data_IF_222496100694
#
_entry.id   IF_222496100694
#
_cell.length_a   1.000
_cell.length_b   1.000
_cell.length_c   1.000
_cell.angle_alpha   90.00
_cell.angle_beta   90.00
_cell.angle_gamma   90.00
#
_symmetry.space_group_name_H-M   'P 1'
#
loop_
_entity.id
_entity.type
_entity.pdbx_description
1 polymer ?
#
# COMPACT_ATOMS: atom_id res chain seq x y z
N UNK A 1 3.45 -6.36 12.79
CA UNK A 1 4.50 -6.45 12.67
C UNK A 1 5.12 -5.75 14.25
N UNK A 2 6.09 -6.39 15.06
CA UNK A 2 6.52 -5.36 16.48
C UNK A 2 8.16 -4.91 15.67
N UNK A 3 8.56 -3.72 16.51
CA UNK A 3 10.23 -3.50 16.07
C UNK A 3 11.06 -4.32 16.48
N UNK A 4 11.03 -5.13 17.85
CA UNK A 4 12.09 -5.40 18.11
C UNK A 4 12.07 -7.03 17.60
N UNK A 5 11.04 -7.33 16.77
CA UNK A 5 10.87 -8.82 16.09
C UNK A 5 11.57 -8.43 14.87
N UNK A 6 11.73 -7.96 14.08
CA UNK A 6 11.77 -7.09 12.37
C UNK A 6 13.36 -6.50 13.28
N UNK A 7 13.85 -5.95 14.01
CA UNK A 7 15.37 -5.38 14.06
C UNK A 7 15.81 -7.12 14.47
N UNK A 8 15.90 -7.37 15.74
CA UNK A 8 16.55 -8.14 15.70
C UNK A 8 16.47 -10.34 14.83
N UNK A 9 15.60 -9.74 13.73
CA UNK A 9 14.94 -11.32 13.02
C UNK A 9 16.26 -11.98 12.41
N UNK A 10 16.70 -13.03 12.84
CA UNK A 10 17.89 -14.13 12.38
C UNK A 10 17.72 -14.53 10.40
N UNK A 11 18.09 -13.62 9.76
CA UNK A 11 17.49 -14.03 8.32
C UNK A 11 17.99 -15.06 7.79
N UNK A 12 19.49 -15.33 8.42
CA UNK A 12 20.70 -16.41 7.83
C UNK A 12 20.25 -17.64 7.48
N UNK A 13 19.16 -17.59 8.83
CA UNK A 13 18.23 -19.27 9.01
C UNK A 13 17.64 -19.75 7.82
N UNK A 14 16.87 -18.67 7.20
CA UNK A 14 16.03 -18.21 5.71
C UNK A 14 17.00 -18.69 4.67
N UNK A 15 17.56 -17.55 4.53
CA UNK A 15 18.95 -18.03 3.73
C UNK A 15 19.37 -19.35 3.68
N UNK A 16 20.02 -19.90 4.63
CA UNK A 16 20.69 -21.73 4.75
C UNK A 16 19.30 -22.67 4.37
N UNK A 17 17.70 -22.47 4.29
CA UNK A 17 16.80 -23.16 4.03
C UNK A 17 16.88 -23.01 2.75
N UNK A 18 16.34 -21.94 1.88
CA UNK A 18 16.83 -21.50 0.50
C UNK A 18 17.72 -22.00 0.01
N UNK A 19 19.23 -22.34 0.37
CA UNK A 19 19.96 -22.72 -0.08
C UNK A 19 20.29 -24.62 -0.26
N UNK A 20 19.60 -25.39 1.01
CA UNK A 20 19.16 -26.94 1.15
C UNK A 20 18.15 -27.33 0.08
N UNK A 21 17.22 -26.41 -0.14
CA UNK A 21 16.52 -26.87 -1.22
C UNK A 21 16.96 -26.36 -2.55
N UNK A 22 17.89 -25.32 -2.93
CA UNK A 22 18.30 -25.47 -4.00
C UNK A 22 19.51 -26.25 -4.03
N UNK A 23 20.23 -27.46 -3.28
CA UNK A 23 20.35 -28.45 -2.82
C UNK A 23 19.90 -29.57 -3.38
N UNK A 24 18.75 -29.36 -2.59
CA UNK A 24 18.00 -30.70 -3.25
C UNK A 24 17.58 -31.08 -4.25
N UNK A 25 17.18 -29.54 -5.44
CA UNK A 25 16.92 -29.63 -6.35
C UNK A 25 17.98 -30.38 -7.73
N UNK A 26 19.47 -29.73 -7.14
CA UNK A 26 20.41 -29.96 -8.01
C UNK A 26 20.41 -32.00 -8.09
N UNK A 27 20.51 -32.27 -6.68
CA UNK A 27 20.55 -33.48 -6.04
C UNK A 27 19.59 -34.54 -7.30
N UNK A 28 18.32 -34.01 -7.13
CA UNK A 28 17.15 -34.38 -7.61
C UNK A 28 17.52 -34.56 -9.39
N UNK A 29 18.19 -33.29 -10.19
CA UNK A 29 17.83 -33.07 -11.39
C UNK A 29 19.40 -34.17 -11.87
N UNK A 30 20.30 -34.30 -11.44
CA UNK A 30 21.61 -35.37 -10.95
C UNK A 30 21.05 -36.17 -10.76
N UNK A 31 19.96 -37.63 -10.08
CA UNK A 31 19.31 -38.32 -10.33
C UNK A 31 18.87 -38.84 -11.54
N UNK A 32 17.91 -37.93 -11.90
CA UNK A 32 16.95 -37.67 -13.26
C UNK A 32 18.22 -38.25 -13.71
N UNK A 33 19.39 -37.60 -14.41
CA UNK A 33 20.15 -37.97 -15.48
C UNK A 33 20.93 -39.26 -15.17
N UNK A 34 21.44 -39.54 -13.73
CA UNK A 34 21.69 -40.88 -13.81
C UNK A 34 20.90 -41.70 -14.01
N UNK A 35 19.71 -42.27 -13.69
CA UNK A 35 18.69 -42.81 -14.06
C UNK A 35 18.52 -42.79 -15.44
N UNK A 36 18.40 -41.53 -16.45
CA UNK A 36 18.28 -41.61 -18.58
C UNK A 36 19.69 -42.60 -18.18
N UNK A 37 20.75 -41.77 -18.00
CA UNK A 37 21.98 -42.44 -18.67
C UNK A 37 22.55 -43.73 -18.03
N UNK A 38 22.26 -44.53 -16.93
CA UNK A 38 22.80 -45.58 -16.53
C UNK A 38 21.22 -46.78 -17.01
N UNK A 39 20.22 -46.49 -16.93
CA UNK A 39 19.00 -47.17 -17.05
C UNK A 39 18.36 -47.24 -18.75
N UNK A 40 17.74 -45.95 -18.63
CA UNK A 40 16.59 -45.81 -19.83
C UNK A 40 17.61 -46.02 -21.09
N UNK A 41 18.80 -45.49 -21.24
CA UNK A 41 19.58 -45.23 -22.65
C UNK A 41 20.11 -47.31 -22.96
N UNK A 42 20.91 -47.57 -21.86
CA UNK A 42 21.06 -48.90 -22.00
C UNK A 42 20.00 -49.83 -22.55
N UNK A 43 19.06 -49.60 -21.65
CA UNK A 43 17.88 -50.53 -22.41
C UNK A 43 16.70 -50.21 -23.36
N UNK A 44 17.23 -49.51 -24.02
CA UNK A 44 16.77 -48.98 -25.34
C UNK A 44 17.53 -49.47 -26.40
N UNK A 45 19.16 -49.12 -26.21
CA UNK A 45 19.97 -49.87 -26.73
C UNK A 45 19.71 -51.31 -26.59
N UNK A 46 19.13 -52.18 -25.98
CA UNK A 46 19.59 -53.72 -25.65
C UNK A 46 18.76 -54.63 -26.38
N UNK A 47 18.13 -53.76 -28.07
CA UNK A 47 17.41 -54.69 -28.61
C UNK A 47 15.56 -55.17 -27.88
N UNK A 48 15.58 -54.89 -26.82
CA UNK A 48 14.45 -55.08 -26.01
C UNK A 48 13.16 -54.85 -26.67
N UNK A 49 12.17 -55.90 -27.06
CA UNK A 49 10.87 -55.55 -28.11
C UNK A 49 9.88 -56.49 -27.25
N UNK A 50 8.55 -55.98 -27.59
CA UNK A 50 7.19 -56.85 -26.88
C UNK A 50 6.82 -56.03 -25.73
N UNK A 51 5.39 -56.53 -25.95
CA UNK A 51 4.46 -55.68 -24.65
C UNK A 51 5.35 -55.53 -23.61
N UNK A 52 6.20 -56.34 -23.02
CA UNK A 52 6.82 -56.10 -21.67
C UNK A 52 7.81 -54.80 -21.32
N UNK A 53 8.56 -54.71 -23.02
CA UNK A 53 9.18 -53.72 -23.42
C UNK A 53 8.90 -52.34 -23.07
N UNK A 54 7.56 -52.72 -23.92
CA UNK A 54 6.41 -50.96 -23.73
C UNK A 54 5.88 -50.94 -22.55
N UNK A 55 5.35 -51.58 -21.74
CA UNK A 55 4.73 -51.30 -20.53
C UNK A 55 6.04 -50.76 -19.30
N UNK A 56 7.45 -51.17 -19.94
CA UNK A 56 8.90 -51.15 -18.72
C UNK A 56 8.98 -49.62 -19.49
N UNK A 57 9.33 -48.91 -20.89
CA UNK A 57 9.27 -48.21 -21.32
C UNK A 57 8.68 -46.72 -20.64
N UNK A 58 7.36 -47.34 -20.93
CA UNK A 58 5.71 -45.96 -20.21
C UNK A 58 6.45 -46.03 -18.35
N UNK A 59 6.30 -47.22 -18.05
CA UNK A 59 6.71 -46.85 -16.30
C UNK A 59 7.94 -46.10 -15.97
N UNK A 60 9.44 -46.44 -17.19
CA UNK A 60 10.93 -45.61 -16.87
C UNK A 60 10.43 -43.84 -17.27
N UNK A 61 9.48 -43.66 -18.24
CA UNK A 61 9.62 -42.34 -18.51
C UNK A 61 8.48 -41.44 -17.70
N UNK A 62 7.30 -42.27 -17.35
CA UNK A 62 6.54 -41.64 -16.19
C UNK A 62 7.16 -41.25 -14.77
N UNK A 63 8.27 -42.35 -14.64
CA UNK A 63 9.15 -42.31 -12.98
C UNK A 63 10.54 -40.67 -13.34
N UNK A 64 10.87 -40.53 -14.69
CA UNK A 64 11.65 -39.85 -15.43
C UNK A 64 11.13 -38.65 -14.79
N UNK A 65 9.59 -38.61 -15.30
CA UNK A 65 8.99 -37.25 -15.58
C UNK A 65 8.48 -36.78 -13.94
N UNK A 66 8.42 -37.82 -12.72
CA UNK A 66 8.49 -37.37 -11.61
C UNK A 66 9.48 -37.15 -10.87
N UNK A 67 10.69 -37.06 -11.16
CA UNK A 67 12.06 -37.09 -10.42
C UNK A 67 12.04 -35.50 -10.96
N UNK A 68 12.05 -35.24 -12.21
CA UNK A 68 12.14 -33.86 -13.09
C UNK A 68 11.16 -32.69 -12.51
N UNK A 69 9.77 -33.25 -12.27
CA UNK A 69 8.75 -33.07 -11.54
C UNK A 69 9.26 -32.16 -9.99
N UNK A 70 10.11 -33.34 -9.06
CA UNK A 70 10.61 -32.55 -7.76
C UNK A 70 10.86 -31.81 -7.80
N UNK A 71 12.26 -32.42 -8.91
CA UNK A 71 13.52 -31.07 -9.07
C UNK A 71 12.72 -29.93 -9.53
N UNK A 72 12.02 -29.53 -10.19
CA UNK A 72 11.40 -28.22 -10.31
C UNK A 72 10.44 -27.59 -9.52
N UNK A 73 10.34 -28.78 -8.30
CA UNK A 73 9.46 -27.92 -7.08
C UNK A 73 9.98 -27.88 -6.15
N UNK A 74 10.96 -28.53 -5.95
CA UNK A 74 12.46 -28.21 -5.34
C UNK A 74 13.20 -26.50 -5.10
N UNK A 75 13.11 -26.58 -6.79
CA UNK A 75 13.60 -25.51 -7.40
C UNK A 75 12.65 -23.94 -7.35
N UNK A 76 12.03 -24.33 -7.33
CA UNK A 76 10.66 -23.34 -7.26
C UNK A 76 10.19 -22.77 -5.30
N UNK A 77 10.61 -23.58 -4.47
CA UNK A 77 10.32 -23.60 -2.78
C UNK A 77 11.95 -22.77 -3.04
N UNK A 78 13.26 -23.16 -3.37
CA UNK A 78 14.15 -22.53 -3.31
C UNK A 78 14.34 -20.91 -3.49
N UNK A 79 13.09 -20.99 -4.68
CA UNK A 79 13.41 -19.26 -5.54
C UNK A 79 12.88 -18.75 -4.34
N UNK A 80 11.46 -19.02 -4.41
CA UNK A 80 10.45 -18.36 -2.94
C UNK A 80 11.22 -17.85 -1.98
N UNK A 81 11.91 -19.03 -1.04
CA UNK A 81 12.82 -18.69 0.35
C UNK A 81 13.64 -17.82 -0.16
N UNK A 82 14.44 -17.70 -1.02
CA UNK A 82 15.30 -16.65 -1.24
C UNK A 82 14.84 -15.61 -1.53
N UNK A 83 13.81 -15.11 -2.35
CA UNK A 83 13.19 -13.83 -2.74
C UNK A 83 12.22 -13.39 -1.46
N UNK A 84 11.75 -13.98 -0.34
CA UNK A 84 11.56 -13.60 1.21
C UNK A 84 12.59 -13.22 1.73
N UNK A 85 14.07 -14.08 1.37
CA UNK A 85 15.45 -13.63 2.42
C UNK A 85 15.19 -12.23 1.68
N UNK A 86 15.67 -11.75 0.63
CA UNK A 86 16.24 -10.59 -0.01
C UNK A 86 15.14 -9.55 0.77
N UNK A 87 13.92 -9.73 -0.01
CA UNK A 87 12.86 -8.75 0.67
C UNK A 87 13.02 -8.28 2.30
N UNK A 88 12.91 -9.20 3.46
CA UNK A 88 13.26 -9.22 4.46
C UNK A 88 14.32 -8.35 4.88
N UNK A 89 15.29 -8.84 4.23
CA UNK A 89 16.38 -8.29 4.41
C UNK A 89 16.89 -6.97 3.86
N UNK A 90 15.64 -6.47 2.91
CA UNK A 90 15.88 -5.04 2.27
C UNK A 90 14.94 -3.90 3.47
N UNK A 91 13.83 -4.96 3.96
CA UNK A 91 13.07 -3.61 4.92
C UNK A 91 13.86 -3.80 6.45
N UNK A 92 14.30 -4.91 6.49
CA UNK A 92 15.14 -4.91 7.98
C UNK A 92 16.38 -3.87 7.93
N UNK A 93 16.91 -3.79 7.21
CA UNK A 93 17.63 -2.36 6.29
C UNK A 93 17.61 -1.33 6.52
N UNK A 94 16.18 -1.16 5.81
CA UNK A 94 15.51 0.11 6.22
C UNK A 94 15.20 0.45 7.40
N UNK A 95 14.99 -0.33 8.62
CA UNK A 95 14.56 -0.39 9.22
C UNK A 95 15.67 -0.22 10.56
N UNK A 96 17.07 -0.15 10.27
CA UNK A 96 18.60 -0.12 10.80
C UNK A 96 18.90 0.91 10.44
N UNK A 97 18.74 1.49 9.21
CA UNK A 97 19.07 2.38 8.85
C UNK A 97 18.02 3.83 9.73
N UNK A 98 16.89 3.79 10.03
CA UNK A 98 16.55 4.68 10.22
C UNK A 98 16.70 4.80 11.83
N UNK A 99 17.04 3.57 12.41
CA UNK A 99 17.01 3.51 14.00
C UNK A 99 18.19 3.97 14.22
N UNK A 100 19.58 3.66 13.27
CA UNK A 100 20.81 3.57 13.89
C UNK A 100 21.49 5.29 13.13
N UNK A 101 20.75 5.75 12.02
CA UNK A 101 21.16 6.86 11.52
C UNK A 101 20.47 8.50 11.05
N UNK A 102 19.06 8.00 10.64
CA UNK A 102 18.29 8.96 10.40
C UNK A 102 17.46 9.45 11.25
N UNK A 103 17.02 8.73 12.46
CA UNK A 103 16.15 9.08 13.84
C UNK A 103 17.76 9.86 14.87
N UNK A 104 19.05 9.18 15.14
CA UNK A 104 20.24 10.16 14.98
C UNK A 104 20.10 11.86 14.94
N UNK A 105 20.24 11.76 13.48
CA UNK A 105 20.33 12.91 12.94
C UNK A 105 19.24 14.17 12.84
N UNK A 106 17.92 13.40 13.14
CA UNK A 106 16.99 14.77 13.04
C UNK A 106 17.05 14.97 14.81
N UNK A 107 17.74 14.34 15.60
CA UNK A 107 17.58 14.61 16.82
C UNK A 107 16.82 13.72 17.82
N UNK A 108 16.29 12.93 17.30
CA UNK A 108 15.30 11.77 17.55
C UNK A 108 16.31 10.16 17.80
N UNK A 109 15.25 9.66 18.96
CA UNK A 109 15.57 8.40 19.61
C UNK A 109 14.64 7.09 19.62
N UNK A 110 15.09 6.15 19.25
CA UNK A 110 14.30 5.24 18.74
C UNK A 110 14.44 4.08 19.72
N UNK A 111 13.40 3.57 20.51
CA UNK A 111 13.85 2.83 21.62
C UNK A 111 13.84 1.14 21.76
N UNK A 112 14.43 0.21 22.26
CA UNK A 112 14.16 -1.11 21.95
C UNK A 112 12.86 -1.69 21.64
N UNK A 113 12.12 -0.89 22.07
CA UNK A 113 10.49 -1.17 21.71
C UNK A 113 9.93 -0.90 20.92
N UNK A 114 10.84 0.28 19.86
CA UNK A 114 9.84 0.85 18.78
C UNK A 114 9.31 1.92 19.61
N UNK A 115 9.29 2.40 21.09
CA UNK A 115 9.20 3.85 21.27
C UNK A 115 9.71 5.31 20.53
N UNK A 116 9.26 5.78 19.68
CA UNK A 116 10.07 7.20 19.45
C UNK A 116 9.89 8.41 20.32
N UNK A 117 11.03 9.04 20.72
CA UNK A 117 10.90 10.41 21.76
C UNK A 117 12.15 10.93 21.02
N UNK A 118 12.32 12.33 21.31
CA UNK A 118 13.17 13.35 21.53
C UNK A 118 14.17 12.69 22.13
N UNK A 119 15.79 12.96 21.70
CA UNK A 119 17.16 12.57 22.16
C UNK A 119 17.08 13.40 23.32
N UNK A 120 17.30 14.90 23.47
CA UNK A 120 16.88 15.91 23.91
C UNK A 120 15.78 16.57 24.14
N UNK A 121 15.17 16.48 25.19
CA UNK A 121 13.75 17.15 25.08
C UNK A 121 13.88 18.40 25.52
N UNK A 122 13.04 19.61 25.31
CA UNK A 122 13.01 20.72 25.81
C UNK A 122 12.22 20.30 27.04
N UNK A 123 13.08 21.22 28.12
CA UNK A 123 12.30 21.37 29.96
C UNK A 123 11.12 22.14 29.34
N UNK A 124 9.72 21.88 29.39
CA UNK A 124 8.85 22.55 29.73
C UNK A 124 8.54 23.18 30.96
N UNK A 125 9.62 23.00 32.05
CA UNK A 125 9.65 24.13 33.09
C UNK A 125 10.30 24.84 32.91
N UNK A 126 10.72 25.25 31.58
CA UNK A 126 11.79 26.57 31.45
C UNK A 126 11.35 27.94 31.18
N UNK A 127 11.71 28.58 32.11
CA UNK A 127 10.82 29.92 32.19
C UNK A 127 10.87 30.89 30.77
N UNK A 128 11.67 29.94 29.78
CA UNK A 128 11.54 30.70 28.01
C UNK A 128 10.31 29.82 27.46
N UNK A 129 9.49 29.49 28.07
CA UNK A 129 8.38 28.40 27.37
C UNK A 129 7.27 29.51 26.43
N UNK A 130 7.59 30.63 26.96
CA UNK A 130 6.20 31.56 25.93
C UNK A 130 7.02 32.05 24.92
N UNK A 131 8.09 32.12 25.22
CA UNK A 131 8.80 32.75 23.84
C UNK A 131 8.61 32.07 22.31
N UNK A 132 8.17 33.04 21.40
CA UNK A 132 8.43 32.47 19.88
C UNK A 132 9.26 31.53 19.72
N UNK A 133 10.72 31.50 20.22
CA UNK A 133 11.92 31.03 20.19
C UNK A 133 11.40 29.20 20.77
N UNK A 134 11.27 29.35 22.17
CA UNK A 134 11.17 27.91 22.43
C UNK A 134 10.04 27.35 21.69
N UNK A 135 8.91 28.00 21.37
CA UNK A 135 8.16 27.52 20.50
C UNK A 135 8.19 26.89 18.98
N UNK A 136 8.59 27.21 18.44
CA UNK A 136 9.41 26.85 16.94
C UNK A 136 9.87 25.79 17.13
N UNK A 137 11.21 25.91 18.26
CA UNK A 137 12.29 24.81 18.42
C UNK A 137 11.45 23.36 18.95
N UNK A 138 9.99 23.76 19.87
CA UNK A 138 9.14 22.34 20.41
C UNK A 138 8.52 22.44 19.30
N UNK A 139 7.87 22.76 18.33
CA UNK A 139 7.02 22.72 17.03
C UNK A 139 8.26 21.98 16.23
N UNK A 140 9.50 22.18 15.78
CA UNK A 140 10.36 21.45 15.05
C UNK A 140 10.38 19.92 15.78
N UNK A 141 10.85 19.77 16.91
CA UNK A 141 11.29 18.64 17.59
C UNK A 141 9.91 17.73 17.80
N UNK A 142 8.76 18.10 17.81
CA UNK A 142 7.60 17.58 17.74
C UNK A 142 7.39 17.09 16.04
N UNK A 143 7.63 17.99 14.97
CA UNK A 143 7.41 17.37 13.77
C UNK A 143 8.33 16.29 13.27
N UNK A 144 9.97 16.44 13.45
CA UNK A 144 11.02 15.78 13.75
C UNK A 144 10.66 14.19 14.33
N UNK A 145 10.00 14.19 15.75
CA UNK A 145 9.71 12.66 16.02
C UNK A 145 8.43 12.32 15.14
N UNK A 146 7.59 13.15 14.62
CA UNK A 146 6.19 12.08 14.27
C UNK A 146 6.45 11.69 12.43
N UNK A 147 7.69 12.84 11.98
CA UNK A 147 7.81 12.01 10.48
C UNK A 147 8.54 10.62 10.89
N UNK A 148 9.36 10.14 11.88
CA UNK A 148 10.40 9.15 12.45
C UNK A 148 9.62 8.56 13.09
N UNK A 149 8.43 8.21 13.35
CA UNK A 149 7.24 7.42 13.74
C UNK A 149 6.38 6.92 12.60
N UNK A 150 5.81 8.19 11.37
CA UNK A 150 5.41 7.23 10.71
C UNK A 150 6.02 7.06 9.78
N UNK A 151 7.75 6.92 9.85
CA UNK A 151 8.52 6.47 8.82
C UNK A 151 8.62 5.02 9.18
N UNK A 152 8.45 4.86 10.57
CA UNK A 152 8.99 3.20 11.08
C UNK A 152 7.38 2.69 11.51
N UNK A 153 6.80 3.57 11.05
CA UNK A 153 5.48 2.60 10.89
C UNK A 153 5.03 1.79 9.63
N UNK A 154 5.39 2.99 8.60
CA UNK A 154 5.39 2.25 7.05
C UNK A 154 6.76 1.40 6.80
N UNK A 155 7.57 1.39 7.67
CA UNK A 155 8.72 -0.17 7.69
C UNK A 155 7.71 -1.19 8.17
N UNK A 156 7.50 -1.08 9.06
CA UNK A 156 6.86 -2.10 10.12
C UNK A 156 5.64 -2.72 8.81
N UNK A 157 5.07 -2.06 8.58
CA UNK A 157 3.70 -2.06 7.71
C UNK A 157 3.98 -2.82 6.22
N UNK A 158 5.10 -2.20 5.66
CA UNK A 158 6.23 -3.34 4.48
C UNK A 158 6.27 -4.64 4.91
N UNK A 159 6.76 -4.89 6.60
CA UNK A 159 7.14 -6.29 6.83
C UNK A 159 5.71 -6.91 6.97
N UNK A 160 4.41 -6.12 7.74
CA UNK A 160 3.50 -6.75 7.79
C UNK A 160 2.72 -7.58 6.91
N UNK A 161 2.59 -6.68 5.62
CA UNK A 161 2.55 -7.13 3.87
C UNK A 161 3.81 -8.32 3.59
N UNK A 162 4.66 -7.90 3.61
CA UNK A 162 5.63 -9.22 3.05
C UNK A 162 5.25 -10.35 3.90
N UNK A 163 5.57 -10.74 5.25
CA UNK A 163 5.03 -11.56 5.96
C UNK A 163 3.51 -12.18 5.44
N UNK A 164 2.11 -11.06 5.38
CA UNK A 164 1.10 -12.04 5.10
C UNK A 164 1.36 -12.79 3.44
N UNK A 165 2.32 -12.15 3.11
CA UNK A 165 2.56 -12.72 1.32
C UNK A 165 3.43 -13.80 1.54
N UNK A 166 4.48 -14.12 2.03
CA UNK A 166 5.04 -15.27 2.65
C UNK A 166 4.12 -16.41 3.39
N UNK A 167 3.46 -15.96 4.22
CA UNK A 167 2.58 -16.88 4.94
C UNK A 167 1.21 -17.36 3.68
N UNK A 168 0.86 -17.12 2.73
CA UNK A 168 0.04 -17.35 1.79
C UNK A 168 0.96 -18.18 1.03
N UNK A 169 2.27 -17.59 0.25
CA UNK A 169 3.05 -18.56 -0.37
C UNK A 169 3.26 -19.84 0.14
N UNK A 170 3.83 -19.59 1.47
CA UNK A 170 4.17 -21.06 1.76
C UNK A 170 3.09 -22.12 2.32
N UNK A 171 2.14 -21.55 1.99
CA UNK A 171 0.36 -22.43 1.96
C UNK A 171 0.01 -22.90 1.18
N UNK A 172 0.01 -22.22 0.15
CA UNK A 172 -0.36 -22.66 -0.94
C UNK A 172 0.34 -24.27 -2.02
N UNK A 173 -0.44 -25.52 -1.86
CA UNK A 173 -0.53 -26.02 -2.63
C UNK A 173 -1.14 -26.09 -3.90
N UNK A 174 -0.72 -25.34 -5.00
CA UNK A 174 -1.49 -25.73 -6.33
C UNK A 174 -1.98 -26.84 -7.19
N UNK A 175 -1.43 -28.05 -6.33
CA UNK A 175 -1.83 -29.17 -7.08
C UNK A 175 -3.41 -29.12 -6.23
N UNK A 176 -4.42 -30.00 -7.08
CA UNK A 176 -5.90 -30.28 -6.83
C UNK A 176 -5.50 -31.32 -5.49
N UNK A 177 -6.96 -31.52 -4.82
CA UNK A 177 -6.66 -32.45 -3.26
C UNK A 177 -6.55 -34.49 -4.03
N UNK A 178 -6.84 -34.18 -5.52
CA UNK A 178 -6.60 -35.67 -5.99
C UNK A 178 -5.62 -35.71 -6.77
N UNK A 179 -4.32 -35.03 -6.80
CA UNK A 179 -3.18 -34.87 -7.53
C UNK A 179 -2.41 -35.12 -6.53
N UNK A 180 -1.37 -36.27 -6.41
CA UNK A 180 -0.52 -36.34 -5.45
C UNK A 180 1.10 -36.40 -6.40
N UNK A 181 1.13 -35.92 -7.50
CA UNK A 181 2.11 -35.31 -7.82
C UNK A 181 2.77 -34.90 -7.58
N UNK A 182 4.15 -34.33 -8.29
CA UNK A 182 5.02 -32.95 -7.36
C UNK A 182 4.67 -31.57 -8.10
N UNK A 183 4.05 -30.72 -7.78
CA UNK A 183 3.71 -29.93 -8.43
C UNK A 183 4.39 -28.99 -9.53
N UNK A 184 3.44 -28.55 -10.72
CA UNK A 184 4.19 -28.21 -11.86
C UNK A 184 4.10 -26.55 -11.70
N UNK A 185 3.46 -26.04 -11.24
CA UNK A 185 3.22 -24.47 -10.92
C UNK A 185 3.73 -23.85 -9.25
N UNK A 186 4.17 -23.02 -9.33
CA UNK A 186 4.08 -22.62 -7.34
C UNK A 186 4.93 -21.18 -7.86
N UNK A 187 3.93 -20.48 -6.73
CA UNK A 187 5.22 -19.11 -6.47
C UNK A 187 6.54 -19.19 -6.70
N UNK A 188 7.24 -18.10 -7.22
CA UNK A 188 8.82 -18.22 -6.87
C UNK A 188 9.00 -16.71 -6.58
N UNK A 189 8.04 -16.12 -6.47
CA UNK A 189 8.40 -14.32 -5.74
C UNK A 189 7.05 -14.09 -4.99
N UNK A 190 7.30 -13.32 -4.23
CA UNK A 190 6.13 -12.72 -3.23
C UNK A 190 5.19 -11.64 -4.30
N UNK A 191 6.30 -11.08 -4.91
CA UNK A 191 5.43 -10.00 -5.70
C UNK A 191 3.77 -10.61 -6.30
N UNK A 192 4.30 -11.99 -6.80
CA UNK A 192 3.05 -12.59 -7.16
C UNK A 192 2.22 -13.03 -6.42
N UNK A 193 2.50 -13.33 -4.96
CA UNK A 193 1.43 -13.35 -4.15
C UNK A 193 0.93 -12.17 -3.27
N UNK A 194 1.55 -11.25 -3.51
CA UNK A 194 0.70 -9.76 -3.11
C UNK A 194 -0.57 -9.62 -3.28
N UNK A 195 -1.43 -9.77 -2.54
CA UNK A 195 -2.93 -9.56 -2.48
C UNK A 195 -3.15 -8.29 -4.01
N UNK A 196 -3.58 -8.28 -4.57
CA UNK A 196 -3.71 -7.44 -6.13
C UNK A 196 -4.51 -6.19 -5.17
N UNK A 197 -5.55 -6.78 -3.98
CA UNK A 197 -6.12 -5.54 -3.32
C UNK A 197 -5.55 -5.12 -2.51
N UNK A 198 -4.51 -5.75 -1.99
CA UNK A 198 -3.95 -4.63 -1.18
C UNK A 198 -2.84 -3.46 -1.54
N UNK A 199 -2.33 -3.65 -3.24
CA UNK A 199 -1.75 -3.47 -3.73
C UNK A 199 -2.37 -2.19 -4.87
N UNK A 200 -4.18 -2.42 -4.84
CA UNK A 200 -5.00 -1.36 -5.47
C UNK A 200 -5.15 -0.31 -4.30
N UNK A 201 -5.31 -0.73 -2.97
CA UNK A 201 -5.28 0.21 -1.75
C UNK A 201 -4.40 1.32 -1.93
N UNK A 202 -2.99 0.60 -2.11
CA UNK A 202 -1.91 1.45 -2.17
C UNK A 202 -1.23 2.86 -3.29
N UNK A 203 -1.81 1.73 -4.55
CA UNK A 203 -2.07 2.73 -5.88
C UNK A 203 -2.83 3.47 -5.99
N UNK A 204 -4.37 3.03 -5.59
CA UNK A 204 -5.33 4.43 -5.31
C UNK A 204 -5.04 5.57 -4.45
N UNK A 205 -4.12 5.17 -3.28
CA UNK A 205 -3.57 6.45 -2.46
C UNK A 205 -2.23 7.31 -2.97
N UNK A 206 -1.94 6.38 -4.22
CA UNK A 206 -0.38 7.24 -4.56
C UNK A 206 -1.19 8.12 -5.49
N UNK A 207 -2.34 7.56 -6.21
CA UNK A 207 -2.85 8.64 -7.60
C UNK A 207 -3.25 9.68 -6.90
N UNK A 208 -4.61 9.01 -5.45
CA UNK A 208 -5.13 10.57 -5.77
C UNK A 208 -3.90 11.46 -4.75
N UNK A 209 -3.18 11.07 -4.36
CA UNK A 209 -1.93 11.89 -3.93
C UNK A 209 -1.56 13.01 -4.51
N UNK A 210 -1.36 12.40 -6.03
CA UNK A 210 -0.52 13.20 -7.57
C UNK A 210 -1.34 14.18 -7.76
N UNK A 211 -3.25 13.84 -7.87
CA UNK A 211 -4.01 14.20 -8.19
C UNK A 211 -4.28 15.92 -7.32
N UNK A 212 -4.23 15.59 -6.15
CA UNK A 212 -4.10 16.51 -5.14
C UNK A 212 -3.09 17.70 -4.95
N UNK A 213 -1.74 17.06 -5.56
CA UNK A 213 -0.97 17.91 -5.63
C UNK A 213 -0.82 18.39 -7.15
N UNK A 214 -1.08 17.94 -8.03
CA UNK A 214 -1.35 18.32 -9.30
C UNK A 214 -2.42 19.87 -9.37
N UNK A 215 -3.70 19.19 -8.85
CA UNK A 215 -4.74 20.01 -9.14
C UNK A 215 -4.30 21.37 -8.37
N UNK A 216 -4.50 21.45 -6.95
CA UNK A 216 -3.74 22.95 -6.67
C UNK A 216 -2.92 23.45 -6.69
N UNK A 217 -2.07 22.90 -8.60
CA UNK A 217 -1.43 23.66 -8.49
C UNK A 217 -1.73 24.20 -10.02
N UNK A 218 -2.70 23.05 -10.80
CA UNK A 218 -3.39 23.67 -11.67
C UNK A 218 -3.88 25.32 -12.05
N UNK A 219 -3.91 25.75 -13.26
CA UNK A 219 -4.45 27.00 -13.92
C UNK A 219 -5.80 27.16 -13.80
N UNK A 220 -6.51 25.65 -13.60
CA UNK A 220 -8.18 25.65 -13.07
C UNK A 220 -8.50 25.94 -12.06
N UNK A 221 -7.80 25.25 -10.89
CA UNK A 221 -7.46 25.97 -9.31
C UNK A 221 -7.62 27.14 -8.80
N UNK A 222 -6.23 27.77 -9.95
CA UNK A 222 -5.75 29.22 -9.29
C UNK A 222 -6.87 30.13 -9.79
N UNK A 223 -8.16 29.31 -11.26
CA UNK A 223 -9.25 30.30 -11.31
C UNK A 223 -9.79 30.18 -10.44
N UNK A 224 -10.10 28.69 -9.56
CA UNK A 224 -11.40 29.09 -8.98
C UNK A 224 -10.89 29.96 -7.57
N UNK A 225 -10.03 29.91 -7.40
CA UNK A 225 -9.05 29.87 -5.72
C UNK A 225 -9.51 31.47 -5.57
N UNK A 226 -9.00 32.50 -7.00
CA UNK A 226 -9.00 33.71 -7.47
C UNK A 226 -10.42 34.62 -7.34
N UNK A 227 -11.25 33.54 -7.59
CA UNK A 227 -13.24 34.21 -7.71
C UNK A 227 -13.00 33.68 -6.42
N UNK A 228 -12.75 33.12 -5.37
CA UNK A 228 -13.04 33.09 -4.19
C UNK A 228 -12.51 34.10 -3.30
N UNK A 229 -10.92 34.26 -3.03
CA UNK A 229 -10.28 35.03 -2.59
C UNK A 229 -10.00 36.73 -3.19
N UNK A 230 -10.76 37.13 -3.98
CA UNK A 230 -10.92 38.59 -4.67
C UNK A 230 -10.93 39.73 -3.81
N UNK A 231 -10.32 39.58 -2.44
CA UNK A 231 -10.39 40.58 -1.11
C UNK A 231 -9.46 41.12 -0.98
N UNK A 232 -8.32 41.39 -1.38
CA UNK A 232 -6.65 42.01 -1.05
C UNK A 232 -6.23 42.78 -1.68
N UNK A 233 -6.99 44.16 -2.05
CA UNK A 233 -6.72 45.60 -2.05
C UNK A 233 -8.16 46.36 -1.86
N UNK A 234 -7.55 47.42 -1.75
CA UNK A 234 -8.35 48.60 -1.04
C UNK A 234 -9.49 48.71 -2.34
N UNK A 235 -10.17 47.94 -3.21
CA UNK A 235 -10.82 47.53 -3.92
C UNK A 235 -11.76 46.87 -3.69
N UNK A 236 -11.91 46.36 -1.99
CA UNK A 236 -12.60 45.21 -1.72
C UNK A 236 -13.60 45.32 -1.10
N UNK A 237 -14.45 46.41 -1.31
CA UNK A 237 -15.47 46.47 -0.89
C UNK A 237 -16.81 46.10 -2.29
N UNK A 238 -16.89 45.35 -2.91
CA UNK A 238 -17.47 44.69 -3.93
C UNK A 238 -16.97 43.31 -4.32
N UNK A 239 -16.61 42.00 -3.24
CA UNK A 239 -16.51 40.65 -3.84
C UNK A 239 -18.20 40.75 -3.80
N UNK A 240 -18.29 40.45 -4.78
CA UNK A 240 -19.82 40.27 -5.19
C UNK A 240 -20.20 38.59 -5.28
N UNK A 241 -21.89 38.54 -5.10
CA UNK A 241 -21.92 37.10 -4.63
C UNK A 241 -22.16 36.48 -6.11
N UNK A 242 -21.55 37.29 -7.32
CA UNK A 242 -21.47 36.42 -8.59
C UNK A 242 -20.52 35.88 -8.78
N UNK A 243 -19.08 36.33 -7.86
CA UNK A 243 -17.62 36.06 -7.93
C UNK A 243 -18.00 34.49 -7.35
N UNK A 244 -18.34 34.51 -6.22
CA UNK A 244 -17.97 32.87 -5.37
C UNK A 244 -18.96 31.87 -6.24
N UNK A 245 -20.29 32.64 -6.70
CA UNK A 245 -21.35 31.53 -8.00
C UNK A 245 -20.51 31.37 -9.09
N UNK A 246 -19.77 32.27 -9.68
CA UNK A 246 -18.96 31.77 -10.84
C UNK A 246 -17.59 30.65 -9.79
N UNK A 247 -17.04 30.68 -9.15
CA UNK A 247 -15.84 29.73 -8.54
C UNK A 247 -17.04 28.44 -8.62
N UNK A 248 -18.29 28.52 -7.81
CA UNK A 248 -18.70 27.60 -7.05
C UNK A 248 -19.08 26.50 -8.71
N UNK A 249 -19.81 27.32 -9.61
CA UNK A 249 -20.11 26.82 -10.97
C UNK A 249 -18.96 26.26 -12.12
N UNK A 250 -17.18 26.72 -11.74
CA UNK A 250 -16.43 26.33 -12.40
C UNK A 250 -15.94 24.89 -11.72
N UNK A 251 -16.36 25.18 -10.40
CA UNK A 251 -15.55 23.80 -9.43
C UNK A 251 -16.77 22.65 -9.77
N UNK A 252 -18.02 23.18 -10.02
CA UNK A 252 -18.99 22.30 -10.19
C UNK A 252 -18.64 21.54 -11.25
N UNK A 253 -18.41 22.24 -12.35
CA UNK A 253 -17.70 21.67 -13.70
C UNK A 253 -16.74 20.93 -13.73
N UNK A 254 -15.60 20.83 -12.61
CA UNK A 254 -14.34 19.67 -12.63
C UNK A 254 -14.86 18.89 -11.86
N UNK A 255 -15.23 18.62 -10.97
CA UNK A 255 -16.20 17.29 -10.47
C UNK A 255 -17.10 16.80 -11.32
N UNK A 256 -17.85 17.16 -11.75
CA UNK A 256 -18.89 16.51 -12.79
C UNK A 256 -18.10 15.36 -13.07
N UNK A 257 -19.62 14.26 -13.55
CA UNK A 257 -19.08 13.03 -13.90
C UNK A 257 -18.69 13.11 -14.89
N UNK A 258 -17.51 12.42 -15.15
CA UNK A 258 -16.76 12.16 -16.78
C UNK A 258 -15.63 13.29 -15.82
N UNK A 259 -15.55 14.09 -16.10
CA UNK A 259 -14.70 15.34 -15.77
C UNK A 259 -13.71 15.13 -15.12
N UNK A 260 -12.28 16.19 -15.52
CA UNK A 260 -11.32 15.78 -15.23
C UNK A 260 -10.44 16.06 -13.42
N UNK A 261 -11.71 16.28 -12.62
CA UNK A 261 -11.63 15.48 -11.08
C UNK A 261 -12.60 14.80 -10.61
N UNK A 262 -13.30 13.51 -11.28
CA UNK A 262 -13.93 13.21 -11.31
C UNK A 262 -13.19 11.48 -11.34
N UNK A 263 -12.34 11.23 -10.65
CA UNK A 263 -11.61 10.13 -10.14
C UNK A 263 -12.44 9.49 -9.93
N UNK A 264 -13.60 8.99 -9.86
CA UNK A 264 -14.00 7.57 -9.59
C UNK A 264 -14.35 6.45 -10.65
N UNK A 265 -14.07 7.07 -11.96
CA UNK A 265 -14.16 6.56 -13.01
C UNK A 265 -12.74 5.92 -13.45
N UNK A 266 -11.54 6.92 -13.00
CA UNK A 266 -10.73 7.11 -13.33
C UNK A 266 -9.48 6.09 -12.41
N UNK A 267 -10.13 6.04 -11.24
CA UNK A 267 -9.68 5.13 -10.46
C UNK A 267 -10.25 3.14 -10.67
N UNK A 268 -11.30 3.35 -11.49
CA UNK A 268 -11.85 1.85 -12.10
C UNK A 268 -11.52 1.65 -13.39
N UNK A 269 -10.89 2.58 -14.16
CA UNK A 269 -9.97 1.96 -15.21
C UNK A 269 -8.83 1.98 -14.89
N UNK A 270 -8.14 2.59 -14.21
CA UNK A 270 -6.44 2.55 -14.03
C UNK A 270 -6.21 0.70 -12.74
N UNK A 271 -7.21 0.66 -12.16
CA UNK A 271 -7.18 -0.91 -11.17
C UNK A 271 -8.02 -1.77 -12.14
N UNK A 272 -8.51 -1.69 -13.21
CA UNK A 272 -9.33 -2.63 -13.82
C UNK A 272 -10.47 -3.21 -13.01
N UNK A 273 -10.86 -2.21 -12.35
CA UNK A 273 -12.07 -2.52 -11.38
C UNK A 273 -13.90 -3.12 -12.26
N UNK A 274 -13.65 -4.49 -12.12
CA UNK A 274 -15.46 -5.09 -12.83
C UNK A 274 -16.27 -6.23 -12.21
N UNK A 275 -16.26 -6.07 -10.36
CA UNK A 275 -16.80 -6.64 -10.09
C UNK A 275 -17.31 -6.14 -8.88
N UNK A 276 -18.08 -6.58 -7.87
CA UNK A 276 -18.58 -6.15 -7.06
C UNK A 276 -17.52 -5.78 -6.17
N UNK A 277 -16.43 -7.02 -5.83
CA UNK A 277 -15.57 -7.25 -4.81
C UNK A 277 -14.16 -6.40 -4.81
N UNK A 278 -14.09 -6.06 -6.42
CA UNK A 278 -12.92 -5.29 -6.83
C UNK A 278 -12.57 -4.34 -6.00
N UNK A 279 -13.85 -3.26 -5.90
CA UNK A 279 -14.21 -2.01 -5.45
C UNK A 279 -14.15 -1.81 -4.05
N UNK A 280 -13.34 -2.69 -3.04
CA UNK A 280 -13.26 -3.11 -2.02
C UNK A 280 -11.61 -3.53 -1.71
N UNK A 281 -10.67 -2.53 -1.47
CA UNK A 281 -9.27 -2.71 -1.41
C UNK A 281 -8.99 -3.07 -0.12
N UNK A 282 -7.84 -4.05 -0.17
CA UNK A 282 -7.39 -4.49 1.61
C UNK A 282 -6.74 -3.47 2.20
N UNK A 283 -7.08 -2.97 3.49
CA UNK A 283 -6.21 -2.29 4.19
C UNK A 283 -4.80 -2.58 4.80
N UNK A 284 -4.09 -2.56 4.11
CA UNK A 284 -2.37 -3.16 4.32
C UNK A 284 -2.23 -3.73 5.85
N UNK A 285 -2.07 -5.10 6.21
CA UNK A 285 -1.65 -5.60 7.51
C UNK A 285 -2.70 -5.73 8.09
N UNK A 286 -4.24 -5.79 7.80
CA UNK A 286 -5.53 -5.50 8.55
C UNK A 286 -6.40 -6.88 7.67
N UNK A 287 -7.07 -7.22 8.25
CA UNK A 287 -8.51 -8.34 7.67
C UNK A 287 -9.75 -7.09 7.61
N UNK A 288 -9.45 -5.79 6.82
CA UNK A 288 -10.25 -4.98 6.82
C UNK A 288 -10.55 -4.57 5.26
N UNK A 289 -11.18 -4.42 4.62
CA UNK A 289 -11.42 -3.73 3.26
C UNK A 289 -12.19 -2.25 3.20
N UNK A 290 -11.82 -1.66 2.59
CA UNK A 290 -11.93 -0.45 2.31
C UNK A 290 -12.81 0.19 0.99
N UNK A 291 -14.26 0.85 0.85
CA UNK A 291 -14.56 1.09 -0.30
C UNK A 291 -13.59 2.13 -1.22
N UNK A 292 -13.65 2.15 -2.47
CA UNK A 292 -12.53 2.51 -3.58
C UNK A 292 -12.84 3.96 -3.66
N UNK A 293 -14.09 4.25 -3.37
CA UNK A 293 -14.62 5.96 -3.89
C UNK A 293 -14.22 6.72 -2.38
N UNK A 294 -13.38 6.32 -1.40
CA UNK A 294 -12.42 6.70 -0.09
C UNK A 294 -11.68 8.02 -0.15
N UNK A 295 -10.77 7.72 -1.67
CA UNK A 295 -9.88 8.22 -1.91
C UNK A 295 -9.94 9.89 -2.84
N UNK A 296 -11.33 9.70 -4.02
CA UNK A 296 -12.16 10.50 -5.01
C UNK A 296 -13.06 11.27 -3.50
N UNK A 297 -12.90 11.18 -2.14
CA UNK A 297 -14.01 11.92 -1.06
C UNK A 297 -13.07 12.90 -0.55
N UNK A 298 -11.69 12.17 -0.03
CA UNK A 298 -10.85 12.88 0.59
C UNK A 298 -9.89 14.25 -0.32
N UNK A 299 -10.00 13.64 -1.51
CA UNK A 299 -9.08 14.86 -2.85
C UNK A 299 -10.61 16.19 -2.49
N UNK A 300 -11.87 15.85 -2.83
CA UNK A 300 -12.70 16.89 -3.30
C UNK A 300 -13.23 17.55 -1.94
N UNK A 301 -12.49 17.15 -0.50
CA UNK A 301 -12.74 17.91 1.32
C UNK A 301 -11.36 18.31 0.72
N UNK A 302 -10.05 18.31 0.26
CA UNK A 302 -8.52 18.65 -0.05
C UNK A 302 -8.49 19.80 -0.45
N UNK A 303 -9.14 19.68 -2.17
CA UNK A 303 -8.61 20.46 -3.10
C UNK A 303 -9.84 21.57 -2.52
N UNK A 304 -10.91 21.29 -2.47
CA UNK A 304 -12.35 21.89 -2.15
C UNK A 304 -11.79 23.02 -0.89
N UNK A 305 -11.33 22.92 -0.12
CA UNK A 305 -10.88 23.06 1.13
C UNK A 305 -9.77 24.54 0.53
N UNK A 306 -9.03 24.13 -0.29
CA UNK A 306 -7.26 24.82 -0.56
C UNK A 306 -8.44 25.67 -1.49
N UNK A 307 -9.37 25.81 -2.44
CA UNK A 307 -9.80 26.74 -3.10
C UNK A 307 -10.40 27.57 -2.29
N UNK A 308 -10.72 27.90 -1.43
CA UNK A 308 -11.71 28.27 -0.25
C UNK A 308 -12.59 28.23 -0.21
N UNK A 309 -13.18 26.89 0.01
CA UNK A 309 -14.74 26.84 0.10
C UNK A 309 -14.28 26.32 1.62
N UNK A 310 -15.72 26.57 2.58
CA UNK A 310 -15.39 26.21 3.47
C UNK A 310 -16.78 24.51 3.69
N UNK A 311 -16.26 24.30 4.52
CA UNK A 311 -16.82 22.84 5.11
C UNK A 311 -17.96 22.53 4.92
N UNK A 312 -19.10 23.57 5.47
CA UNK A 312 -20.73 23.24 4.97
C UNK A 312 -20.99 23.57 3.70
N UNK A 313 -20.21 23.82 2.47
CA UNK A 313 -19.81 24.30 1.28
C UNK A 313 -20.26 22.79 0.62
N UNK A 314 -18.78 22.09 1.06
CA UNK A 314 -18.62 20.90 0.84
C UNK A 314 -19.47 19.80 1.13
N UNK A 315 -19.63 19.48 2.16
CA UNK A 315 -20.07 19.03 3.20
C UNK A 315 -22.00 18.90 2.74
N UNK A 316 -22.10 19.57 3.02
CA UNK A 316 -24.21 19.68 2.89
C UNK A 316 -24.55 20.51 1.86
N UNK A 317 -23.79 21.28 0.86
CA UNK A 317 -24.21 21.89 -0.49
C UNK A 317 -25.20 22.31 -0.30
N UNK A 318 -25.60 23.25 1.10
CA UNK A 318 -26.77 24.06 1.07
C UNK A 318 -26.78 25.47 0.72
N UNK A 319 -26.40 25.95 0.07
CA UNK A 319 -26.76 27.36 -0.88
C UNK A 319 -26.13 27.80 -1.97
N UNK A 320 -25.72 26.49 -2.72
CA UNK A 320 -25.46 26.94 -4.46
C UNK A 320 -26.67 26.69 -5.34
N UNK A 321 -27.33 27.32 -6.21
CA UNK A 321 -28.51 27.54 -7.19
C UNK A 321 -28.03 26.69 -8.38
N UNK A 322 -27.04 26.03 -8.48
CA UNK A 322 -26.33 25.10 -9.07
C UNK A 322 -26.68 23.58 -8.81
N UNK A 323 -27.59 22.99 -9.59
CA UNK A 323 -28.05 21.58 -9.44
C UNK A 323 -26.73 20.37 -9.16
N UNK A 324 -26.05 20.50 -8.70
CA UNK A 324 -24.41 19.93 -9.38
C UNK A 324 -23.70 19.48 -7.80
N UNK A 325 -23.86 19.88 -7.04
CA UNK A 325 -23.08 19.95 -5.69
C UNK A 325 -23.76 19.26 -4.64
N UNK A 326 -23.80 17.51 -4.67
CA UNK A 326 -23.85 16.92 -4.01
C UNK A 326 -25.50 16.41 -3.59
N UNK A 327 -25.95 15.37 -4.46
CA UNK A 327 -26.56 14.38 -3.96
C UNK A 327 -26.72 13.60 -2.70
N UNK A 328 -27.90 12.87 -2.10
CA UNK A 328 -27.51 12.77 -0.65
C UNK A 328 -26.33 11.95 0.00
N UNK A 329 -25.42 12.57 0.22
CA UNK A 329 -24.42 12.04 1.05
C UNK A 329 -24.44 11.45 2.40
N UNK A 330 -23.50 9.67 2.30
CA UNK A 330 -24.17 8.97 3.20
C UNK A 330 -23.19 9.47 4.28
N UNK A 331 -22.74 9.10 5.75
CA UNK A 331 -22.16 8.92 6.51
C UNK A 331 -20.48 8.64 6.21
N UNK A 332 -20.33 7.55 5.36
CA UNK A 332 -19.01 7.72 4.96
C UNK A 332 -18.27 8.22 4.04
N UNK A 333 -19.40 9.09 2.79
CA UNK A 333 -18.55 9.78 2.46
C UNK A 333 -18.45 11.49 3.33
N UNK A 334 -18.77 11.80 3.68
CA UNK A 334 -18.96 13.02 4.74
C UNK A 334 -17.61 12.69 6.46
N UNK A 335 -17.10 11.77 6.45
CA UNK A 335 -16.23 11.39 7.23
C UNK A 335 -14.83 11.39 6.12
N UNK A 336 -15.03 10.83 4.92
CA UNK A 336 -13.79 10.89 3.76
C UNK A 336 -13.46 12.27 3.28
N UNK A 337 -14.86 13.25 2.69
CA UNK A 337 -14.82 14.60 2.80
C UNK A 337 -14.14 15.33 3.84
N UNK A 338 -14.35 14.89 4.97
CA UNK A 338 -13.86 15.78 6.41
C UNK A 338 -12.39 15.41 6.35
N UNK A 339 -12.08 14.08 6.12
CA UNK A 339 -10.59 14.02 6.20
C UNK A 339 -9.80 15.18 5.65
N UNK A 340 -9.83 14.96 4.18
CA UNK A 340 -9.42 15.77 3.27
C UNK A 340 -9.59 17.41 3.81
N UNK A 341 -10.53 17.71 4.19
CA UNK A 341 -10.56 19.14 4.78
C UNK A 341 -9.40 19.35 5.66
N UNK A 342 -9.60 18.21 6.85
CA UNK A 342 -8.41 18.48 8.00
C UNK A 342 -7.24 18.26 7.70
N UNK A 343 -6.13 17.48 6.46
CA UNK A 343 -5.37 17.31 6.04
C UNK A 343 -4.70 18.95 5.64
N UNK A 344 -5.78 19.80 4.53
CA UNK A 344 -5.52 20.64 4.15
C UNK A 344 -5.13 22.06 5.59
N UNK A 345 -6.30 22.11 6.21
CA UNK A 345 -6.02 22.69 7.03
C UNK A 345 -4.73 22.83 8.11
N UNK A 346 -4.64 21.21 8.13
CA UNK A 346 -3.20 21.17 9.21
C UNK A 346 -1.67 21.08 8.34
N UNK A 347 -1.86 20.65 6.98
CA UNK A 347 -0.63 20.92 6.33
C UNK A 347 -0.88 21.54 5.21
N UNK A 348 -2.13 21.77 4.92
CA UNK A 348 -1.98 22.41 3.22
C UNK A 348 -1.02 21.82 2.44
N UNK A 349 -0.29 22.96 1.64
CA UNK A 349 1.14 22.52 0.47
C UNK A 349 1.81 21.54 0.65
N UNK A 350 1.80 21.59 2.11
CA UNK A 350 3.30 20.88 2.81
C UNK A 350 2.38 19.19 3.35
N UNK A 351 1.66 18.86 2.64
CA UNK A 351 1.02 17.57 2.78
C UNK A 351 2.01 16.42 2.01
N UNK A 352 2.09 15.86 3.45
CA UNK A 352 3.35 14.49 2.76
C UNK A 352 2.57 13.28 2.36
N UNK A 353 2.76 11.82 1.43
CA UNK A 353 2.00 11.02 1.37
C UNK A 353 2.05 10.33 2.93
N UNK A 354 2.79 10.23 3.40
CA UNK A 354 2.43 9.40 4.39
C UNK A 354 1.70 9.85 5.24
N UNK A 355 1.59 11.58 5.24
CA UNK A 355 0.71 12.05 6.53
C UNK A 355 -0.90 11.77 5.91
N UNK A 356 -1.26 11.60 4.53
CA UNK A 356 -2.04 10.81 3.70
C UNK A 356 -2.66 9.88 4.51
N UNK A 357 -1.81 8.85 3.96
CA UNK A 357 -1.80 7.50 4.27
C UNK A 357 -2.28 7.50 5.79
N UNK A 358 -2.00 7.51 6.61
CA UNK A 358 -1.70 7.89 7.95
C UNK A 358 -3.39 8.73 8.57
N UNK A 359 -3.65 9.38 7.62
CA UNK A 359 -5.36 9.89 7.72
C UNK A 359 -6.55 8.92 6.81
N UNK A 360 -5.80 8.55 5.77
CA UNK A 360 -6.80 7.32 5.91
C UNK A 360 -6.85 6.04 6.58
N UNK A 361 -5.69 5.51 7.07
CA UNK A 361 -6.01 4.59 7.76
C UNK A 361 -6.69 4.88 9.08
N UNK A 362 -6.72 6.05 9.92
CA UNK A 362 -7.61 6.59 10.68
C UNK A 362 -9.05 6.72 10.82
N UNK A 363 -9.42 7.40 8.90
CA UNK A 363 -10.52 7.65 8.75
C UNK A 363 -11.03 5.98 9.06
N UNK A 364 -10.42 5.10 8.16
CA UNK A 364 -11.10 3.90 8.22
C UNK A 364 -10.84 3.37 9.49
N UNK A 365 -10.60 3.42 10.20
CA UNK A 365 -11.05 2.53 11.31
C UNK A 365 -11.93 3.39 12.25
N UNK A 366 -11.95 4.70 12.13
CA UNK A 366 -13.45 5.22 12.21
C UNK A 366 -14.31 4.85 11.97
N UNK A 367 -14.87 4.40 10.68
CA UNK A 367 -15.45 4.22 9.36
C UNK A 367 -16.17 2.54 10.01
N UNK A 368 -15.33 2.15 10.34
CA UNK A 368 -15.38 0.72 11.04
C UNK A 368 -15.77 0.67 12.36
N UNK A 369 -15.73 1.68 13.19
CA UNK A 369 -15.93 1.71 14.70
C UNK A 369 -17.49 2.26 14.66
N UNK A 370 -17.73 2.79 13.77
CA UNK A 370 -19.08 2.96 13.11
C UNK A 370 -19.98 2.15 12.44
N UNK A 371 -19.58 1.03 11.99
CA UNK A 371 -19.89 0.19 11.59
C UNK A 371 -20.64 0.68 9.99
N UNK A 372 -20.06 1.36 9.54
CA UNK A 372 -20.40 2.17 8.27
C UNK A 372 -20.08 1.25 6.76
N UNK A 373 -20.76 0.81 5.60
CA UNK A 373 -20.83 0.02 5.08
C UNK A 373 -19.56 0.01 4.03
N UNK A 374 -18.96 1.09 3.72
CA UNK A 374 -17.64 1.25 3.73
C UNK A 374 -16.24 0.39 3.47
N UNK A 375 -16.90 0.41 4.93
CA UNK A 375 -15.68 -0.89 5.55
C UNK A 375 -16.14 -1.74 5.97
N UNK A 376 -15.73 -3.35 5.14
CA UNK A 376 -16.18 -4.41 5.38
C UNK A 376 -14.96 -5.31 5.79
N UNK A 377 -15.11 -6.60 6.79
CA UNK A 377 -14.20 -7.74 6.74
C UNK A 377 -13.52 -8.45 5.37
N UNK A 378 -12.33 -8.83 5.64
CA UNK A 378 -12.18 -9.23 4.09
C UNK A 378 -12.61 -10.76 3.79
#
# INVERSE_FOLDING_TARGET
MRYEDLYHANLKALDAAADSWGQAAKRLRAAVGGFNSGTVKPLSASDWRGDAAVRAFTTLSEAEQELDRAAGEAARVHALLEDIHVQFTAVQKELRTLAESEAPAAGVHIAANGQVSPRNPLDSASHERNSPDFRDAQARQNQAVQQVEQRLTDILGKADTLDAAADQALRQDLNTAADRRFNTDSYTKLDQVRNPSEQDYLDAGDFIFDEMKNNINSSDFKSIRDLFNTDDSLIGRLTTPTDKLAALAKWALKVAPGQDWDHKPQLQDRLDLKKADDFYFQVPGTKDKVFYDIYSNIHYGYVGTAAGMGPDTLIKGATVPVPILVGKSDPGDVLTMQAGIDLWKKYGKDLTKEQLDAKIREVVAEMKAKNLTQVRPA
#
